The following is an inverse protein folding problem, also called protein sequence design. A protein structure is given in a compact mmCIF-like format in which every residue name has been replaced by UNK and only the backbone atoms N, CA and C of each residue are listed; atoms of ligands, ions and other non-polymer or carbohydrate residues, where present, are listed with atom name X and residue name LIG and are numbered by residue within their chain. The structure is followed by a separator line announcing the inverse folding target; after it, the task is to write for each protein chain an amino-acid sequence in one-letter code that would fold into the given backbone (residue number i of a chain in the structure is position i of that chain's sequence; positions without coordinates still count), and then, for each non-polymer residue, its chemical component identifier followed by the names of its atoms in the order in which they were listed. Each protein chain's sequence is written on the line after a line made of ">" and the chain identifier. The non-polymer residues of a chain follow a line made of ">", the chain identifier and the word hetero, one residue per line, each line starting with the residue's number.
data_IF_731584602507
#
_entry.id   IF_731584602507
#
_cell.length_a   1.000
_cell.length_b   1.000
_cell.length_c   1.000
_cell.angle_alpha   90.00
_cell.angle_beta   90.00
_cell.angle_gamma   90.00
#
_symmetry.space_group_name_H-M   'P 1'
#
loop_
_entity.id
_entity.type
_entity.pdbx_description
1 polymer ?
#
# COMPACT_ATOMS: atom_id res chain seq x y z
N UNK A 1 -10.80 -12.46 -7.47
CA UNK A 1 -9.36 -12.30 -7.78
C UNK A 1 -9.47 -11.45 -8.76
N UNK A 2 -10.34 -11.53 -9.93
CA UNK A 2 -10.25 -11.11 -11.09
C UNK A 2 -10.81 -9.49 -11.17
N UNK A 3 -11.67 -8.89 -10.18
CA UNK A 3 -11.92 -7.24 -9.70
C UNK A 3 -10.71 -6.59 -9.13
N UNK A 4 -10.22 -7.22 -8.20
CA UNK A 4 -8.94 -6.65 -7.87
C UNK A 4 -7.46 -6.78 -8.72
N UNK A 5 -7.59 -7.65 -9.74
CA UNK A 5 -6.39 -7.30 -11.02
C UNK A 5 -6.75 -5.99 -11.65
N UNK A 6 -8.44 -5.85 -11.95
CA UNK A 6 -8.67 -4.93 -12.88
C UNK A 6 -8.87 -3.60 -12.69
N UNK A 7 -8.93 -3.62 -10.98
CA UNK A 7 -8.62 -2.11 -10.10
C UNK A 7 -6.55 -1.31 -10.42
N UNK A 8 -6.17 -2.59 -10.47
CA UNK A 8 -4.98 -1.91 -10.94
C UNK A 8 -4.43 -2.36 -12.56
N UNK A 9 -5.05 -2.87 -13.29
CA UNK A 9 -4.38 -3.05 -14.49
C UNK A 9 -3.43 -2.27 -15.54
N UNK A 10 -4.20 -0.91 -15.47
CA UNK A 10 -3.25 0.00 -16.17
C UNK A 10 -1.97 0.81 -14.93
N UNK A 11 -1.74 0.78 -14.19
CA UNK A 11 -0.36 0.54 -12.90
C UNK A 11 -0.04 -0.74 -13.46
N UNK A 12 -0.40 -2.04 -13.58
CA UNK A 12 0.54 -2.91 -13.68
C UNK A 12 1.03 -3.12 -14.95
N UNK A 13 0.45 -2.63 -16.27
CA UNK A 13 1.22 -2.70 -17.52
C UNK A 13 1.94 -1.71 -17.81
N UNK A 14 1.70 -0.46 -17.17
CA UNK A 14 2.98 1.09 -16.91
C UNK A 14 4.29 0.59 -16.17
N UNK A 15 3.93 -0.42 -14.98
CA UNK A 15 4.88 -0.76 -14.34
C UNK A 15 6.12 -1.69 -14.85
N UNK A 16 5.20 -2.96 -15.50
CA UNK A 16 5.32 -3.90 -16.32
C UNK A 16 6.83 -2.81 -17.33
N UNK A 17 6.38 -3.00 -18.36
CA UNK A 17 6.86 -1.98 -19.35
C UNK A 17 8.07 -0.77 -19.37
N UNK A 18 8.04 -0.28 -17.70
CA UNK A 18 9.21 0.72 -17.08
C UNK A 18 10.58 -0.90 -16.82
N UNK A 19 10.23 -1.49 -16.15
CA UNK A 19 10.61 -3.01 -16.12
C UNK A 19 11.35 -3.42 -17.20
N UNK A 20 10.66 -3.56 -18.27
CA UNK A 20 10.93 -4.27 -19.88
C UNK A 20 12.35 -3.28 -20.09
N UNK A 21 11.55 -1.93 -20.11
CA UNK A 21 12.60 -0.99 -20.89
C UNK A 21 14.04 -0.93 -19.69
N UNK A 22 13.98 -0.79 -18.27
CA UNK A 22 15.62 -0.73 -17.61
C UNK A 22 16.44 -1.77 -17.60
N UNK A 23 15.52 -3.23 -17.87
CA UNK A 23 15.90 -4.62 -18.23
C UNK A 23 16.73 -4.72 -19.96
N UNK A 24 16.46 -3.47 -20.85
CA UNK A 24 16.45 -4.10 -22.23
C UNK A 24 15.68 -5.08 -22.96
N UNK A 25 14.90 -5.43 -22.17
CA UNK A 25 13.96 -7.03 -22.79
C UNK A 25 12.14 -7.01 -23.36
N UNK A 26 12.09 -7.54 -23.64
CA UNK A 26 10.49 -7.79 -24.04
C UNK A 26 9.71 -7.65 -23.01
N UNK A 27 8.47 -6.91 -22.99
CA UNK A 27 7.83 -6.65 -22.10
C UNK A 27 7.08 -8.45 -21.95
N UNK A 28 6.91 -8.86 -22.59
CA UNK A 28 6.25 -10.29 -22.13
C UNK A 28 7.21 -11.05 -21.76
N UNK A 29 8.88 -10.97 -21.51
CA UNK A 29 9.93 -11.35 -20.21
C UNK A 29 9.82 -11.19 -19.57
N UNK A 30 9.04 -10.05 -19.22
CA UNK A 30 9.08 -9.84 -17.83
C UNK A 30 7.53 -10.80 -16.69
N UNK A 31 8.06 -11.56 -15.80
CA UNK A 31 7.34 -11.92 -15.03
C UNK A 31 6.33 -11.10 -14.42
N UNK A 32 4.84 -11.69 -14.07
CA UNK A 32 4.05 -11.04 -13.29
C UNK A 32 4.30 -11.17 -12.45
N UNK A 33 4.81 -11.76 -11.52
CA UNK A 33 5.14 -11.70 -10.40
C UNK A 33 6.25 -10.50 -9.59
N UNK A 34 7.32 -10.23 -10.77
CA UNK A 34 7.85 -8.95 -10.58
C UNK A 34 7.32 -7.65 -10.45
N UNK A 35 6.17 -8.03 -11.01
CA UNK A 35 5.52 -6.40 -10.93
C UNK A 35 4.53 -6.30 -9.68
N UNK A 36 5.24 -5.17 -8.96
CA UNK A 36 4.47 -4.67 -7.72
C UNK A 36 3.56 -3.24 -8.02
N UNK A 37 2.77 -2.92 -8.06
CA UNK A 37 1.99 -2.41 -8.05
C UNK A 37 2.20 -1.21 -6.98
N UNK A 38 1.69 0.49 -6.99
CA UNK A 38 1.39 1.36 -6.13
C UNK A 38 0.53 0.53 -5.29
N UNK A 39 -0.75 0.04 -5.83
CA UNK A 39 -1.96 -0.28 -5.19
C UNK A 39 -1.32 -1.24 -4.23
N UNK A 40 -0.66 -2.50 -4.30
CA UNK A 40 0.03 -3.56 -3.64
C UNK A 40 0.48 -2.98 -2.49
N UNK A 41 1.46 -1.95 -2.56
CA UNK A 41 2.40 -1.86 -1.40
C UNK A 41 1.74 -0.75 -0.83
N UNK A 42 0.98 0.30 -1.12
CA UNK A 42 0.04 1.14 -0.19
C UNK A 42 -0.89 -0.03 0.81
N UNK A 43 -1.25 -1.01 0.49
CA UNK A 43 -2.32 -2.08 1.30
C UNK A 43 -1.03 -2.48 2.07
N UNK A 44 -0.15 -3.02 1.68
CA UNK A 44 0.86 -3.52 2.87
C UNK A 44 1.04 -2.79 3.39
N UNK A 45 1.41 -1.18 3.68
CA UNK A 45 1.90 -0.69 4.24
C UNK A 45 0.43 -0.46 5.01
N UNK A 46 -0.38 0.20 4.91
CA UNK A 46 -1.61 0.22 5.46
C UNK A 46 -2.31 -0.88 6.60
N UNK A 47 -1.82 -2.36 6.46
CA UNK A 47 -1.84 -3.28 7.11
C UNK A 47 -1.15 -3.55 8.14
N UNK A 48 0.05 -3.08 7.99
CA UNK A 48 1.39 -2.99 9.02
C UNK A 48 0.86 -1.95 9.82
N UNK A 49 0.62 -0.75 9.62
CA UNK A 49 0.43 0.58 10.23
C UNK A 49 -0.67 0.15 10.75
N UNK A 50 -2.06 -0.26 10.67
CA UNK A 50 -3.01 -1.38 11.70
C UNK A 50 -2.91 -2.36 12.37
N UNK A 51 -1.51 -3.36 12.18
CA UNK A 51 -1.12 -4.29 13.01
C UNK A 51 -0.30 -3.92 14.03
N UNK A 52 0.68 -2.57 14.03
CA UNK A 52 1.30 -1.90 14.82
C UNK A 52 0.51 -1.03 15.94
N UNK A 53 -0.83 -0.79 15.31
CA UNK A 53 -1.44 0.39 15.87
C UNK A 53 -2.60 -1.04 16.95
N UNK A 54 -2.93 -1.99 16.32
CA UNK A 54 -3.89 -3.08 17.24
C UNK A 54 -2.51 -4.42 17.61
N UNK A 55 -1.80 -3.91 18.15
CA UNK A 55 -0.96 -5.21 18.62
C UNK A 55 -1.74 -6.07 20.05
N UNK A 56 -2.14 -5.16 20.56
CA UNK A 56 -2.45 -5.07 22.13
C UNK A 56 -4.57 -5.21 22.44
N UNK A 57 -4.62 -4.48 20.64
CA UNK A 57 -6.30 -5.13 21.18
C UNK A 57 -6.70 -5.55 19.59
N UNK A 58 -6.12 -6.87 19.21
CA UNK A 58 -6.27 -7.78 18.13
C UNK A 58 -8.09 -7.97 17.91
N UNK A 59 -9.23 -7.91 19.21
CA UNK A 59 -10.04 -8.41 18.64
C UNK A 59 -11.14 -7.39 18.28
N UNK A 60 -10.84 -6.09 18.59
CA UNK A 60 -11.81 -4.93 17.57
C UNK A 60 -10.35 -4.31 16.10
N UNK A 61 -9.71 -5.04 16.01
CA UNK A 61 -8.60 -5.07 15.11
C UNK A 61 -9.47 -4.83 13.80
N UNK A 62 -9.30 -3.79 12.53
CA UNK A 62 -9.97 -3.89 11.58
C UNK A 62 -9.46 -5.14 10.47
N UNK A 63 -10.61 -6.07 10.01
CA UNK A 63 -9.85 -6.75 9.22
C UNK A 63 -9.57 -6.34 7.59
N UNK A 64 -8.41 -7.25 7.67
CA UNK A 64 -7.44 -7.24 5.97
C UNK A 64 -8.80 -7.12 5.01
N UNK A 65 -9.56 -7.90 4.98
CA UNK A 65 -10.53 -7.98 3.54
C UNK A 65 -11.48 -6.58 3.37
N UNK A 66 -11.43 -5.92 4.65
CA UNK A 66 -12.01 -4.34 4.31
C UNK A 66 -11.29 -3.08 4.42
N UNK A 67 -9.65 -3.58 4.40
CA UNK A 67 -8.85 -2.32 3.95
C UNK A 67 -8.24 -2.68 2.93
N UNK A 68 -8.48 -4.06 2.06
CA UNK A 68 -8.32 -4.15 0.83
C UNK A 68 -9.24 -3.81 0.22
N UNK A 69 -10.22 -3.97 0.16
CA UNK A 69 -11.63 -3.89 -0.85
C UNK A 69 -11.75 -2.14 -0.85
N UNK A 70 -11.65 -1.45 0.19
CA UNK A 70 -11.78 -0.38 0.27
C UNK A 70 -10.55 1.03 -0.66
N UNK A 71 -9.27 0.16 -0.10
CA UNK A 71 -8.11 0.62 -0.70
C UNK A 71 -8.34 0.68 -2.28
N UNK A 72 -9.10 -0.67 -2.90
CA UNK A 72 -8.97 -0.81 -4.26
C UNK A 72 -10.03 0.01 -4.82
N UNK A 73 -10.98 0.53 -4.35
CA UNK A 73 -12.16 1.31 -4.57
C UNK A 73 -11.55 2.49 -4.72
N UNK A 74 -10.67 3.38 -4.08
CA UNK A 74 -10.23 4.47 -3.55
C UNK A 74 -9.05 4.45 -4.81
N UNK A 75 -8.59 3.58 -5.17
CA UNK A 75 -7.41 3.57 -6.05
C UNK A 75 -7.76 4.27 -7.28
N UNK A 76 -6.74 5.05 -7.72
CA UNK A 76 -7.22 5.60 -9.68
C UNK A 76 -5.66 5.36 -10.08
N UNK A 77 -5.09 4.25 -10.24
CA UNK A 77 -3.88 4.33 -10.54
C UNK A 77 -2.75 5.02 -10.70
N UNK A 78 -2.92 5.59 -9.32
CA UNK A 78 -1.47 6.48 -8.92
C UNK A 78 -0.46 5.82 -9.61
N UNK A 79 0.84 6.37 -9.82
CA UNK A 79 2.12 6.22 -10.17
C UNK A 79 3.02 6.14 -9.10
N UNK A 80 3.08 6.41 -8.11
CA UNK A 80 3.79 6.30 -7.06
C UNK A 80 2.92 5.84 -5.32
N UNK A 81 3.47 5.35 -4.80
CA UNK A 81 3.13 4.62 -3.53
C UNK A 81 2.54 5.71 -2.75
N UNK A 82 3.32 6.88 -2.69
CA UNK A 82 2.82 7.88 -1.58
C UNK A 82 1.69 8.78 -2.84
N UNK A 83 1.32 8.82 -3.86
CA UNK A 83 0.07 9.44 -4.26
C UNK A 83 -0.91 8.27 -3.89
N UNK A 84 -0.51 7.12 -3.97
CA UNK A 84 -1.66 5.58 -3.72
C UNK A 84 -2.00 5.75 -2.09
N UNK A 85 -1.11 6.19 -1.32
CA UNK A 85 -1.58 6.52 -0.14
C UNK A 85 -2.57 7.86 0.28
N UNK A 86 -2.12 8.83 -0.22
CA UNK A 86 -2.93 9.85 0.05
C UNK A 86 -4.20 9.31 -0.64
N UNK A 87 -4.19 9.41 -1.90
CA UNK A 87 -5.60 9.40 -2.61
C UNK A 87 -6.35 8.18 -2.12
N UNK A 88 -5.84 6.67 -1.60
CA UNK A 88 -6.63 5.77 -0.88
C UNK A 88 -7.07 6.44 0.22
N UNK A 89 -6.36 6.62 1.70
CA UNK A 89 -7.15 7.34 2.85
C UNK A 89 -8.06 8.53 2.39
N UNK A 90 -7.91 9.35 1.91
CA UNK A 90 -8.77 10.56 1.40
C UNK A 90 -10.17 10.24 0.83
N UNK A 91 -10.48 9.02 0.11
CA UNK A 91 -11.69 8.54 -0.56
C UNK A 91 -11.83 7.17 0.30
N UNK A 92 -11.52 6.57 0.97
CA UNK A 92 -11.55 4.98 0.93
C UNK A 92 -12.69 4.78 2.24
N UNK A 93 -13.36 5.40 2.40
CA UNK A 93 -14.59 5.81 4.11
C UNK A 93 -15.54 6.39 2.84
N UNK A 94 -15.66 6.91 1.93
CA UNK A 94 -16.75 6.91 1.07
C UNK A 94 -17.04 6.12 0.04
N UNK A 95 -16.59 4.83 0.22
CA UNK A 95 -16.95 3.30 -0.39
C UNK A 95 -17.71 2.53 0.67
N UNK A 96 -18.09 2.81 1.79
CA UNK A 96 -19.01 2.31 2.95
C UNK A 96 -20.52 3.23 2.86
N UNK A 97 -21.16 1.96 2.41
CA UNK A 97 -22.60 2.72 2.56
C UNK A 97 -23.07 2.55 3.65
N UNK A 98 -24.43 3.10 3.86
CA UNK A 98 -25.28 3.28 4.78
C UNK A 98 -26.57 3.59 4.73
N UNK A 99 -28.00 2.42 4.99
CA UNK A 99 -29.12 2.50 4.67
C UNK A 99 -30.13 3.32 5.80
N UNK A 100 -29.71 3.65 6.92
CA UNK A 100 -29.99 4.10 7.42
C UNK A 100 -30.16 3.41 8.81
N UNK A 101 -29.64 2.04 8.54
CA UNK A 101 -29.92 0.96 9.91
C UNK A 101 -28.35 0.07 10.01
N UNK A 102 -27.69 -0.27 8.52
CA UNK A 102 -26.80 -0.77 8.43
C UNK A 102 -25.71 -0.74 7.82
N UNK A 103 -24.23 -0.81 8.41
CA UNK A 103 -23.18 -0.27 7.03
C UNK A 103 -23.05 -1.69 5.69
N UNK A 104 -22.38 -1.21 4.82
CA UNK A 104 -22.42 -1.97 3.64
C UNK A 104 -20.84 -1.69 3.14
N UNK A 105 -20.48 -2.73 3.00
CA UNK A 105 -19.05 -3.07 2.17
C UNK A 105 -18.96 -4.01 1.53
N UNK A 106 -19.91 -4.39 0.15
CA UNK A 106 -20.00 -5.80 -0.72
C UNK A 106 -19.02 -6.24 -0.63
N UNK A 107 -18.95 -7.77 -0.93
CA UNK A 107 -17.99 -8.29 -1.89
C UNK A 107 -17.67 -7.75 -3.07
N UNK A 108 -17.02 -7.49 -4.03
CA UNK A 108 -17.11 -7.17 -5.52
C UNK A 108 -17.24 -8.58 -5.93
N UNK A 109 -16.50 -9.79 -5.63
CA UNK A 109 -17.21 -11.04 -6.13
C UNK A 109 -18.27 -11.75 -5.84
N UNK A 110 -18.41 -10.92 -4.59
CA UNK A 110 -20.41 -11.87 -4.85
C UNK A 110 -21.13 -10.75 -3.72
N UNK A 111 -21.92 -9.93 -4.55
CA UNK A 111 -22.59 -8.30 -3.74
C UNK A 111 -23.40 -9.07 -2.36
N UNK A 112 -23.49 -10.58 -2.61
CA UNK A 112 -24.42 -10.80 -1.20
C UNK A 112 -24.11 -10.85 -0.14
N UNK A 113 -22.61 -11.00 -0.30
CA UNK A 113 -21.59 -11.09 1.41
C UNK A 113 -21.21 -9.31 1.76
N UNK A 114 -21.61 -8.85 2.46
CA UNK A 114 -21.08 -7.61 3.51
C UNK A 114 -20.08 -7.89 4.41
N UNK A 115 -18.61 -7.15 4.31
CA UNK A 115 -17.96 -7.15 5.10
C UNK A 115 -17.89 -6.46 6.30
N UNK A 116 -18.92 -5.55 6.45
CA UNK A 116 -19.53 -4.62 7.14
C UNK A 116 -20.48 -5.26 8.43
N UNK A 117 -21.05 -6.59 7.73
CA UNK A 117 -22.33 -7.35 8.42
C UNK A 117 -22.03 -7.23 10.11
N UNK A 118 -20.55 -7.64 10.74
CA UNK A 118 -20.66 -7.40 12.22
C UNK A 118 -20.50 -6.05 12.93
N UNK A 119 -20.13 -5.00 12.15
CA UNK A 119 -20.37 -3.76 12.50
C UNK A 119 -22.04 -3.86 13.44
N UNK A 120 -22.72 -4.15 13.01
CA UNK A 120 -23.75 -3.68 13.74
C UNK A 120 -24.08 -4.72 14.72
N UNK A 121 -23.77 -5.88 15.02
CA UNK A 121 -23.41 -6.41 16.57
C UNK A 121 -22.31 -6.05 17.16
N UNK A 122 -21.01 -5.37 16.43
CA UNK A 122 -19.76 -5.13 17.16
C UNK A 122 -19.79 -3.28 16.59
N UNK A 123 -20.30 -2.40 17.20
CA UNK A 123 -20.43 -1.40 16.77
C UNK A 123 -18.55 -0.83 17.24
N UNK A 124 -18.09 -1.39 18.31
CA UNK A 124 -16.67 -0.85 18.72
C UNK A 124 -15.52 -1.17 17.60
N UNK A 125 -16.01 -2.18 16.64
CA UNK A 125 -15.02 -2.65 15.19
C UNK A 125 -15.31 -1.85 14.35
N UNK A 126 -16.28 -0.99 13.73
CA UNK A 126 -16.46 0.08 13.70
C UNK A 126 -15.87 1.54 13.45
N UNK A 127 -15.97 1.80 15.33
CA UNK A 127 -15.43 2.43 15.45
C UNK A 127 -13.80 2.51 15.57
N UNK A 128 -13.18 1.33 15.80
CA UNK A 128 -12.03 0.86 15.40
C UNK A 128 -11.13 1.22 13.96
N UNK A 129 -12.38 1.10 12.99
CA UNK A 129 -12.41 1.17 11.82
C UNK A 129 -11.84 2.76 11.34
N UNK A 130 -12.51 3.89 11.97
CA UNK A 130 -12.49 5.14 11.95
C UNK A 130 -11.20 5.26 12.83
N UNK A 131 -11.08 5.19 14.09
CA UNK A 131 -10.27 5.33 14.95
C UNK A 131 -8.49 5.29 13.86
N UNK A 132 -8.25 4.22 13.12
CA UNK A 132 -7.14 3.69 12.92
C UNK A 132 -7.37 4.51 11.09
N UNK A 133 -8.12 4.90 10.62
CA UNK A 133 -8.23 5.75 9.29
C UNK A 133 -7.91 7.14 10.00
N UNK A 134 -8.50 7.55 10.71
CA UNK A 134 -7.76 8.94 11.44
C UNK A 134 -6.46 8.89 11.77
N UNK A 135 -5.60 7.84 12.31
CA UNK A 135 -4.54 7.50 12.90
C UNK A 135 -3.68 7.75 11.44
N UNK A 136 -4.40 6.91 10.36
CA UNK A 136 -3.27 6.71 8.96
C UNK A 136 -3.64 8.07 8.42
N UNK A 137 -4.39 8.65 8.38
CA UNK A 137 -4.47 10.21 7.91
C UNK A 137 -3.30 11.05 8.56
N UNK A 138 -3.82 11.04 9.42
CA UNK A 138 -2.74 11.96 10.23
C UNK A 138 -1.06 11.71 10.07
N UNK A 139 -0.99 10.47 10.26
CA UNK A 139 0.72 9.84 9.80
C UNK A 139 0.89 10.27 8.42
N UNK A 140 0.31 9.69 7.67
CA UNK A 140 0.59 9.75 6.38
C UNK A 140 0.93 10.86 5.34
N UNK A 141 -0.48 11.52 6.26
CA UNK A 141 -0.14 13.13 5.24
C UNK A 141 0.31 14.21 5.71
N UNK A 142 1.55 13.50 7.35
CA UNK A 142 2.26 14.46 7.85
C UNK A 142 3.88 14.20 6.82
N UNK A 143 4.20 12.83 6.58
CA UNK A 143 4.86 12.38 5.84
C UNK A 143 4.88 12.48 4.48
N UNK A 144 3.97 13.04 3.89
CA UNK A 144 3.70 13.55 2.80
C UNK A 144 4.28 15.22 2.62
N UNK A 145 4.22 15.83 3.53
CA UNK A 145 4.33 17.53 3.62
C UNK A 145 5.99 17.80 3.58
N UNK A 146 6.41 16.40 4.56
CA UNK A 146 8.02 16.91 4.74
C UNK A 146 8.91 16.36 3.22
N UNK A 147 9.59 17.22 3.12
CA UNK A 147 10.45 17.08 2.50
C UNK A 147 11.96 16.26 2.48
N UNK A 148 12.23 15.78 3.70
CA UNK A 148 13.71 15.65 4.18
C UNK A 148 13.03 13.60 4.21
N UNK A 149 14.01 12.83 3.61
CA UNK A 149 13.84 11.48 3.91
C UNK A 149 13.90 10.86 5.05
N UNK A 150 15.01 11.66 5.63
CA UNK A 150 15.13 11.06 7.16
C UNK A 150 13.86 11.32 8.09
N UNK A 151 13.29 12.40 8.12
CA UNK A 151 11.95 13.23 8.82
C UNK A 151 11.19 11.68 8.86
N UNK A 152 10.81 11.57 7.34
CA UNK A 152 9.99 10.08 6.59
C UNK A 152 9.87 8.85 7.26
N UNK A 153 11.04 8.68 7.08
CA UNK A 153 11.50 7.56 8.12
C UNK A 153 11.27 7.42 9.23
N UNK A 154 11.62 8.65 10.39
CA UNK A 154 11.54 8.49 11.48
C UNK A 154 10.15 8.62 12.10
N UNK A 155 9.26 9.81 10.99
CA UNK A 155 7.85 9.81 11.51
C UNK A 155 7.39 8.00 11.36
N UNK A 156 7.53 7.38 10.22
CA UNK A 156 6.44 6.62 10.17
C UNK A 156 7.34 4.98 10.39
N UNK A 157 8.47 5.03 10.64
CA UNK A 157 8.66 4.00 11.09
C UNK A 157 8.41 3.00 12.72
N UNK A 158 7.72 3.95 13.91
CA UNK A 158 7.47 3.50 14.82
C UNK A 158 6.22 2.63 14.55
N UNK A 159 5.50 3.22 12.97
CA UNK A 159 3.95 2.57 12.95
C UNK A 159 3.62 2.01 12.05
N UNK A 160 4.89 1.69 11.28
CA UNK A 160 5.27 0.30 10.23
C UNK A 160 6.05 -0.63 10.45
N UNK A 161 6.67 -0.48 11.51
CA UNK A 161 8.10 -1.32 11.69
C UNK A 161 9.42 -0.94 11.23
N UNK A 162 10.35 -0.67 12.21
CA UNK A 162 11.81 0.06 11.49
C UNK A 162 12.72 -0.75 10.69
N UNK A 163 12.31 -2.28 10.40
CA UNK A 163 12.92 -3.07 9.01
C UNK A 163 12.28 -2.59 7.97
N UNK A 164 10.61 -1.98 7.80
CA UNK A 164 10.01 -1.70 6.36
C UNK A 164 10.14 -0.22 6.43
N UNK A 165 10.33 0.54 7.15
CA UNK A 165 11.21 2.35 6.62
C UNK A 165 12.74 1.88 6.32
N UNK A 166 13.57 1.13 7.03
CA UNK A 166 15.08 1.14 6.49
C UNK A 166 14.99 0.61 5.15
N UNK A 167 14.51 -0.12 5.01
CA UNK A 167 14.43 -1.13 3.66
C UNK A 167 13.82 -0.17 2.35
N UNK A 168 13.01 0.56 2.77
CA UNK A 168 12.13 1.62 1.46
C UNK A 168 13.06 2.70 1.34
N UNK A 169 14.21 3.10 2.42
CA UNK A 169 14.76 4.31 2.89
C UNK A 169 16.52 3.81 1.74
N UNK A 170 16.88 2.63 1.90
CA UNK A 170 17.79 1.62 1.20
C UNK A 170 17.60 1.53 -0.25
N UNK A 171 16.44 1.15 -1.04
CA UNK A 171 15.85 1.31 -2.20
C UNK A 171 15.83 2.65 -3.10
N UNK A 172 15.80 3.86 -2.01
CA UNK A 172 15.35 5.26 -2.44
C UNK A 172 16.51 5.67 -2.53
N UNK A 173 17.85 4.93 -1.66
CA UNK A 173 19.06 5.56 -2.07
C UNK A 173 19.74 5.92 -3.19
N UNK A 174 20.20 6.93 -4.24
CA UNK A 174 20.54 6.61 -5.21
C UNK A 174 22.11 5.48 -5.56
N UNK A 175 21.84 4.34 -6.21
CA UNK A 175 22.95 4.06 -5.99
C UNK A 175 24.42 4.74 -6.36
N UNK A 176 25.30 4.97 -5.48
CA UNK A 176 26.45 5.46 -5.87
C UNK A 176 27.47 4.74 -7.01
N UNK A 177 27.62 5.55 -8.10
CA UNK A 177 28.07 4.93 -8.99
C UNK A 177 29.49 4.18 -9.12
N UNK A 178 30.38 4.14 -8.11
CA UNK A 178 31.71 3.54 -7.64
C UNK A 178 31.61 2.25 -7.72
N UNK A 179 30.64 1.50 -7.65
CA UNK A 179 30.90 -0.02 -8.20
C UNK A 179 31.38 -0.41 -9.43
N UNK A 180 31.35 0.65 -10.61
CA UNK A 180 31.76 0.13 -11.98
C UNK A 180 33.33 0.37 -12.54
N UNK A 181 34.25 0.52 -11.54
CA UNK A 181 35.80 0.21 -11.52
C UNK A 181 36.29 -0.59 -10.91
N UNK A 182 36.26 -1.95 -11.27
CA UNK A 182 36.93 -2.73 -11.40
C UNK A 182 38.17 -2.85 -12.12
N UNK A 183 39.63 -2.22 -11.76
CA UNK A 183 40.61 -2.13 -13.30
C UNK A 183 40.81 -3.98 -13.68
N UNK A 184 41.07 -3.72 -14.37
CA UNK A 184 41.54 -5.22 -15.35
C UNK A 184 42.70 -5.61 -15.04
N UNK A 185 43.14 -6.50 -13.66
CA UNK A 185 44.08 -6.91 -13.51
C UNK A 185 45.21 -7.52 -14.79
N UNK A 186 45.93 -7.10 -15.37
CA UNK A 186 47.08 -7.36 -16.73
C UNK A 186 47.20 -8.63 -16.58
N UNK A 187 47.05 -9.65 -17.19
CA UNK A 187 47.95 -10.93 -16.85
C UNK A 187 49.78 -10.67 -17.70
N UNK A 188 50.17 -10.45 -16.82
CA UNK A 188 51.56 -10.56 -17.88
C UNK A 188 52.35 -12.04 -17.86
N UNK A 189 52.40 -12.80 -19.15
CA UNK A 189 53.63 -13.43 -19.18
C UNK A 189 53.80 -14.96 -18.67
#
# INVERSE_FOLDING_TARGET
>A
ANWFRSRMAVAFSRRRRKLAEAAQASVESIPEYRVVTPLQQAIMILKRHRDQMFSDRKDVKPISVILTTLSAHAYESEETIGQALVSILTKMDRFIGFDGIRYYIPNPSDPLENFADKWAEHPERRAAFYEWLEAARRDFFYAAQVTSRQVITDSVAPRIGRDLAERARDRAAPKSASSLLRPATAASA
#
